data_IF_207128909603
#
_entry.id   IF_207128909603
#
_cell.length_a   1.000
_cell.length_b   1.000
_cell.length_c   1.000
_cell.angle_alpha   90.00
_cell.angle_beta   90.00
_cell.angle_gamma   90.00
#
_symmetry.space_group_name_H-M   'P 1'
#
loop_
_entity.id
_entity.type
_entity.pdbx_description
1 polymer ?
#
# COMPACT_ATOMS: atom_id res chain seq x y z
N UNK A 1 -5.52 7.65 -67.89
CA UNK A 1 -6.32 7.29 -67.16
C UNK A 1 -5.39 6.09 -65.81
N UNK A 2 -5.16 5.56 -65.91
CA UNK A 2 -4.48 4.26 -65.47
C UNK A 2 -3.03 4.82 -64.56
N UNK A 3 -2.35 5.29 -65.33
CA UNK A 3 -0.87 6.24 -64.52
C UNK A 3 -1.28 6.95 -63.74
N UNK A 4 -2.59 7.76 -63.67
CA UNK A 4 -3.04 8.52 -62.87
C UNK A 4 -3.62 8.07 -62.01
N UNK A 5 -4.16 6.69 -61.70
CA UNK A 5 -5.00 6.20 -60.47
C UNK A 5 -3.81 5.46 -59.81
N UNK A 6 -2.42 5.11 -60.69
CA UNK A 6 -1.38 4.20 -59.89
C UNK A 6 -0.37 5.31 -59.66
N UNK A 7 -0.42 6.81 -60.11
CA UNK A 7 0.37 7.85 -58.81
C UNK A 7 -0.20 8.07 -57.69
N UNK A 8 -1.81 8.22 -57.68
CA UNK A 8 -2.46 8.31 -56.40
C UNK A 8 -2.96 6.96 -55.62
N UNK A 9 -2.79 6.10 -56.06
CA UNK A 9 -3.10 4.83 -55.10
C UNK A 9 -1.46 4.82 -54.16
N UNK A 10 -0.14 4.73 -55.34
CA UNK A 10 1.22 4.61 -54.77
C UNK A 10 1.57 5.85 -53.74
N UNK A 11 0.70 7.50 -54.05
CA UNK A 11 0.77 8.41 -52.86
C UNK A 11 0.36 8.17 -51.91
N UNK A 12 -1.38 7.51 -51.91
CA UNK A 12 -2.12 7.03 -51.08
C UNK A 12 -1.17 6.05 -49.63
N UNK A 13 -0.34 5.00 -50.48
CA UNK A 13 0.46 4.10 -49.82
C UNK A 13 1.68 4.73 -49.52
N UNK A 14 2.59 5.48 -49.54
CA UNK A 14 3.58 6.11 -49.24
C UNK A 14 3.17 7.34 -48.23
N UNK A 15 2.24 7.98 -48.72
CA UNK A 15 1.78 9.11 -47.51
C UNK A 15 2.04 8.87 -46.21
N UNK A 16 1.91 8.05 -45.32
CA UNK A 16 2.07 7.82 -44.02
C UNK A 16 3.68 7.44 -43.86
N UNK A 17 4.38 7.10 -44.84
CA UNK A 17 5.59 6.92 -44.83
C UNK A 17 6.72 8.38 -45.29
N UNK A 18 6.08 9.47 -45.29
CA UNK A 18 6.67 10.53 -45.19
C UNK A 18 6.06 11.43 -44.07
N UNK A 19 5.58 10.63 -42.74
CA UNK A 19 5.95 12.04 -41.40
C UNK A 19 6.91 12.34 -41.03
N UNK A 20 6.40 13.71 -40.15
CA UNK A 20 7.66 14.45 -39.48
C UNK A 20 7.58 14.28 -37.96
N UNK A 21 6.62 13.31 -37.40
CA UNK A 21 7.38 13.18 -36.02
C UNK A 21 8.12 12.07 -35.55
N UNK A 22 8.52 12.31 -34.85
CA UNK A 22 9.92 11.43 -34.33
C UNK A 22 9.20 10.33 -33.29
N UNK A 23 9.66 9.21 -33.11
CA UNK A 23 9.25 8.22 -31.71
C UNK A 23 9.13 8.92 -30.78
N UNK A 24 8.27 8.77 -29.88
CA UNK A 24 8.27 8.84 -28.26
C UNK A 24 8.83 8.22 -28.02
N UNK A 25 9.38 8.18 -26.65
CA UNK A 25 10.15 7.85 -25.47
C UNK A 25 9.53 8.03 -24.39
N UNK A 26 9.36 7.01 -23.25
CA UNK A 26 8.42 7.24 -22.30
C UNK A 26 9.68 5.93 -21.28
N UNK A 27 9.89 6.42 -20.10
CA UNK A 27 10.43 5.83 -18.89
C UNK A 27 9.29 5.67 -17.43
N UNK A 28 9.66 4.48 -16.95
CA UNK A 28 8.32 4.20 -16.21
C UNK A 28 9.30 3.26 -15.10
N UNK A 29 8.96 3.65 -13.90
CA UNK A 29 8.90 4.82 -13.71
C UNK A 29 10.22 6.13 -14.10
N UNK A 30 9.84 7.11 -13.50
CA UNK A 30 10.91 7.80 -14.44
C UNK A 30 11.73 8.72 -12.77
N UNK A 31 12.76 7.72 -12.51
CA UNK A 31 13.13 7.61 -10.92
C UNK A 31 14.32 9.07 -10.66
N UNK A 32 14.74 9.05 -9.73
CA UNK A 32 15.99 9.99 -9.38
C UNK A 32 16.66 9.16 -8.95
N UNK A 33 16.37 8.12 -8.28
CA UNK A 33 17.03 7.20 -7.63
C UNK A 33 16.68 5.99 -8.09
N UNK A 34 17.57 4.66 -8.64
CA UNK A 34 18.02 3.13 -9.25
C UNK A 34 18.20 2.35 -8.10
N UNK A 35 17.22 1.35 -7.79
CA UNK A 35 18.21 0.05 -7.04
C UNK A 35 17.85 -1.03 -8.19
N UNK A 36 16.97 -1.75 -6.79
CA UNK A 36 16.78 -3.44 -7.83
C UNK A 36 15.35 -3.45 -8.73
N UNK A 37 14.82 -1.92 -8.51
CA UNK A 37 13.68 -2.30 -9.45
C UNK A 37 14.06 -2.42 -10.56
N UNK A 38 13.27 -2.65 -11.85
CA UNK A 38 13.33 -2.27 -13.12
C UNK A 38 12.40 -0.66 -13.64
N UNK A 39 13.28 -0.51 -14.75
CA UNK A 39 12.90 0.87 -15.27
C UNK A 39 11.93 0.31 -17.02
N UNK A 40 11.34 0.52 -17.60
CA UNK A 40 10.67 0.65 -18.45
C UNK A 40 10.79 1.43 -19.45
N UNK A 41 11.43 0.76 -20.09
CA UNK A 41 11.74 1.98 -21.37
C UNK A 41 10.67 1.78 -22.39
N UNK A 42 9.65 3.21 -22.60
CA UNK A 42 8.64 2.64 -23.72
C UNK A 42 9.13 2.97 -24.74
N UNK A 43 9.11 2.86 -26.04
CA UNK A 43 9.27 3.38 -27.61
C UNK A 43 7.66 3.31 -28.37
N UNK A 44 7.60 4.36 -29.18
CA UNK A 44 6.52 4.25 -29.82
C UNK A 44 6.67 5.04 -30.79
N UNK A 45 6.01 4.60 -31.98
CA UNK A 45 6.30 5.35 -33.38
C UNK A 45 4.73 4.73 -33.78
N UNK A 46 3.82 5.75 -34.45
CA UNK A 46 2.35 5.97 -34.96
C UNK A 46 2.71 5.73 -36.27
N UNK A 47 3.21 6.75 -37.08
CA UNK A 47 3.36 6.60 -38.41
C UNK A 47 4.06 5.42 -39.07
N UNK A 48 5.48 5.57 -40.27
CA UNK A 48 6.17 4.48 -40.80
C UNK A 48 6.75 3.85 -39.56
N UNK A 49 6.24 3.22 -38.19
CA UNK A 49 6.87 2.54 -37.38
C UNK A 49 8.61 2.54 -37.21
N UNK A 50 9.04 2.35 -35.98
CA UNK A 50 10.33 2.01 -35.34
C UNK A 50 11.47 1.40 -36.18
N UNK A 51 12.19 1.73 -36.83
CA UNK A 51 13.59 1.21 -37.80
C UNK A 51 14.49 1.03 -36.54
N UNK A 52 15.16 1.09 -35.72
CA UNK A 52 16.31 0.71 -34.59
C UNK A 52 15.96 1.16 -33.42
N UNK A 53 16.17 0.88 -32.06
CA UNK A 53 16.09 1.19 -30.89
C UNK A 53 17.45 1.02 -30.45
N UNK A 54 18.04 1.58 -29.85
CA UNK A 54 19.70 1.73 -28.98
C UNK A 54 19.41 2.35 -27.54
N UNK A 55 19.49 1.77 -26.34
CA UNK A 55 19.66 1.91 -24.82
C UNK A 55 20.98 1.64 -24.35
N UNK A 56 21.74 2.62 -23.78
CA UNK A 56 22.82 2.56 -23.15
C UNK A 56 23.01 2.99 -21.65
N UNK A 57 23.69 2.69 -21.17
CA UNK A 57 24.05 3.44 -19.43
C UNK A 57 24.98 3.57 -19.51
N UNK A 58 25.42 4.75 -18.78
CA UNK A 58 26.83 5.02 -18.59
C UNK A 58 26.71 5.35 -17.17
N UNK A 59 27.87 4.46 -16.40
CA UNK A 59 27.55 4.59 -15.05
C UNK A 59 29.41 4.29 -14.74
N UNK A 60 29.58 4.80 -13.40
CA UNK A 60 31.20 4.74 -13.06
C UNK A 60 32.24 4.80 -14.34
N UNK A 61 31.90 6.11 -15.50
CA UNK A 61 33.19 6.06 -16.66
C UNK A 61 33.16 4.47 -17.83
N UNK A 62 32.13 3.42 -17.10
CA UNK A 62 31.97 2.69 -18.25
C UNK A 62 30.12 2.64 -18.82
N UNK A 63 30.05 2.01 -20.11
CA UNK A 63 28.54 2.12 -21.03
C UNK A 63 28.83 0.61 -20.95
N UNK A 64 27.54 0.54 -20.51
CA UNK A 64 26.91 -0.57 -21.02
C UNK A 64 25.57 -0.38 -21.22
N UNK A 65 25.67 -1.94 -22.39
CA UNK A 65 24.46 -1.89 -23.50
C UNK A 65 23.81 -2.20 -23.10
N UNK A 66 22.40 -1.94 -22.86
CA UNK A 66 20.89 -2.55 -23.00
C UNK A 66 19.95 -2.51 -24.02
N UNK A 67 19.97 -2.26 -25.24
CA UNK A 67 19.47 -2.71 -26.25
C UNK A 67 19.82 -2.01 -27.49
N UNK A 68 20.49 -2.88 -28.70
CA UNK A 68 20.98 -2.69 -30.09
C UNK A 68 19.78 -2.96 -30.82
N UNK A 69 18.88 -2.63 -31.06
CA UNK A 69 17.95 -3.33 -31.69
C UNK A 69 17.25 -3.00 -33.78
N UNK A 70 17.78 -3.63 -34.36
CA UNK A 70 17.34 -3.04 -35.80
C UNK A 70 16.07 -4.08 -36.44
N UNK A 71 14.50 -3.30 -37.09
CA UNK A 71 13.50 -4.33 -36.99
C UNK A 71 13.76 -4.11 -38.69
N UNK A 72 13.46 -5.02 -39.30
CA UNK A 72 13.15 -5.69 -40.88
C UNK A 72 11.90 -4.79 -40.85
N UNK A 73 11.40 -4.40 -40.34
CA UNK A 73 9.96 -3.82 -41.00
C UNK A 73 9.46 -3.08 -39.71
N UNK A 74 7.77 -1.98 -40.18
CA UNK A 74 7.58 -1.22 -39.09
C UNK A 74 7.00 -1.78 -37.96
N UNK A 75 7.37 -1.21 -36.77
CA UNK A 75 6.91 -1.82 -35.43
C UNK A 75 6.65 -0.79 -34.77
N UNK A 76 5.58 -0.65 -34.43
CA UNK A 76 4.29 0.43 -33.69
C UNK A 76 5.03 0.61 -32.32
N UNK A 77 5.53 -0.04 -31.53
CA UNK A 77 5.82 -0.46 -30.20
C UNK A 77 6.77 -1.24 -29.46
N UNK A 78 7.77 -0.81 -28.80
CA UNK A 78 8.40 -1.36 -28.28
C UNK A 78 8.66 -1.20 -26.69
N UNK A 79 8.64 -2.45 -25.98
CA UNK A 79 9.05 -2.24 -24.30
C UNK A 79 10.74 -2.97 -24.14
N UNK A 80 11.18 -2.30 -23.23
CA UNK A 80 12.73 -2.36 -23.15
C UNK A 80 12.41 -2.70 -21.18
N UNK A 81 12.88 -3.61 -20.68
CA UNK A 81 12.69 -4.19 -19.16
C UNK A 81 14.47 -3.82 -18.86
N UNK A 82 14.42 -3.10 -17.72
CA UNK A 82 15.93 -2.65 -17.24
C UNK A 82 16.11 -2.86 -15.45
N UNK A 83 16.40 -4.13 -15.61
CA UNK A 83 17.17 -3.78 -13.86
C UNK A 83 18.51 -3.83 -13.88
N UNK A 84 18.54 -2.21 -13.73
CA UNK A 84 19.97 -1.63 -13.77
C UNK A 84 20.64 -2.65 -12.50
N UNK A 85 20.48 -2.28 -11.61
CA UNK A 85 21.32 -3.32 -10.46
C UNK A 85 21.79 -4.77 -10.72
N UNK A 86 21.40 -5.52 -11.68
CA UNK A 86 21.80 -6.45 -12.13
C UNK A 86 22.55 -6.59 -13.57
N UNK A 87 23.11 -5.59 -14.10
CA UNK A 87 23.80 -5.44 -14.70
C UNK A 87 25.23 -5.72 -14.61
N UNK A 88 26.14 -6.62 -15.29
CA UNK A 88 27.54 -6.77 -14.49
C UNK A 88 28.70 -5.64 -14.41
N UNK A 89 29.04 -5.35 -13.63
CA UNK A 89 30.04 -4.64 -13.55
C UNK A 89 29.42 -3.22 -12.93
N UNK A 90 28.27 -3.10 -12.66
CA UNK A 90 27.64 -1.79 -12.34
C UNK A 90 28.08 -1.09 -10.89
N UNK A 91 28.41 0.26 -10.88
CA UNK A 91 28.79 0.98 -10.22
C UNK A 91 27.60 1.94 -8.97
N UNK A 92 27.44 1.79 -8.16
CA UNK A 92 27.03 2.84 -7.34
C UNK A 92 27.50 4.33 -7.81
N UNK A 93 26.23 5.52 -7.97
CA UNK A 93 26.66 6.76 -8.13
C UNK A 93 25.99 7.21 -9.68
N UNK A 94 26.29 8.28 -9.89
CA UNK A 94 25.66 8.97 -10.96
C UNK A 94 25.32 7.97 -11.95
N UNK A 95 24.77 8.23 -12.71
CA UNK A 95 24.64 7.19 -13.82
C UNK A 95 23.57 8.31 -14.67
N UNK A 96 23.93 7.90 -16.26
CA UNK A 96 22.98 8.62 -17.51
C UNK A 96 22.24 7.36 -18.46
N UNK A 97 21.27 7.24 -18.84
CA UNK A 97 20.52 6.21 -19.38
C UNK A 97 20.28 7.48 -20.78
N UNK A 98 20.65 6.80 -21.74
CA UNK A 98 20.75 7.45 -23.24
C UNK A 98 19.69 6.38 -24.51
N UNK A 99 18.89 7.12 -24.31
CA UNK A 99 17.92 5.92 -25.63
C UNK A 99 17.85 7.15 -26.59
N UNK A 100 17.99 6.23 -27.49
CA UNK A 100 17.85 6.54 -29.14
C UNK A 100 16.78 5.57 -29.60
N UNK A 101 15.79 6.39 -30.58
CA UNK A 101 14.50 5.77 -31.39
C UNK A 101 14.47 6.26 -33.18
N UNK A 102 14.88 5.45 -34.01
CA UNK A 102 15.24 5.83 -35.04
C UNK A 102 13.66 5.27 -36.18
N UNK A 103 12.83 6.13 -36.76
CA UNK A 103 11.60 5.67 -37.22
C UNK A 103 11.98 5.26 -38.85
N UNK A 104 11.24 4.74 -39.32
CA UNK A 104 11.27 4.22 -40.76
C UNK A 104 10.81 5.09 -41.81
N UNK A 105 10.42 6.27 -41.53
CA UNK A 105 10.33 7.46 -42.64
C UNK A 105 10.95 7.52 -43.43
N UNK A 106 10.38 7.96 -44.45
CA UNK A 106 11.15 8.59 -46.05
C UNK A 106 11.85 10.33 -45.85
N UNK A 107 11.38 10.44 -44.77
CA UNK A 107 12.06 12.08 -44.62
C UNK A 107 12.88 12.18 -44.61
N UNK A 108 13.37 13.24 -44.69
CA UNK A 108 14.85 13.67 -44.46
C UNK A 108 15.58 13.09 -45.74
N UNK A 109 15.60 12.68 -47.18
CA UNK A 109 16.37 12.14 -47.60
C UNK A 109 16.14 10.38 -47.45
N UNK A 110 15.10 9.71 -47.05
CA UNK A 110 15.42 8.63 -46.88
C UNK A 110 15.94 8.25 -45.18
N UNK A 111 16.05 9.28 -44.72
CA UNK A 111 17.07 9.41 -43.24
C UNK A 111 16.26 8.82 -42.07
N UNK A 112 14.90 9.18 -42.10
CA UNK A 112 14.01 8.85 -41.38
C UNK A 112 13.88 10.24 -39.95
N UNK A 113 12.80 9.86 -38.74
CA UNK A 113 13.23 11.12 -38.19
C UNK A 113 13.77 10.59 -36.52
N UNK A 114 14.55 10.35 -35.47
CA UNK A 114 15.22 10.41 -34.65
C UNK A 114 14.50 11.03 -32.93
N UNK A 115 14.57 10.33 -32.47
CA UNK A 115 14.32 10.52 -30.87
C UNK A 115 15.73 10.18 -30.10
N UNK A 116 15.95 11.29 -28.96
CA UNK A 116 16.97 10.90 -28.03
C UNK A 116 16.48 11.08 -26.86
N UNK A 117 16.58 10.65 -25.97
CA UNK A 117 15.86 10.94 -24.50
C UNK A 117 17.20 10.42 -23.51
N UNK A 118 17.92 11.12 -22.58
CA UNK A 118 19.12 10.89 -21.76
C UNK A 118 18.10 11.07 -20.08
N UNK A 119 18.33 10.81 -19.70
CA UNK A 119 18.04 10.62 -18.24
C UNK A 119 19.32 10.41 -17.02
N UNK A 120 19.67 11.24 -16.32
CA UNK A 120 20.41 11.46 -15.17
C UNK A 120 19.71 10.64 -13.86
N UNK A 121 20.22 9.95 -13.50
CA UNK A 121 20.05 9.45 -12.05
C UNK A 121 21.10 8.83 -11.10
N UNK A 122 20.38 8.15 -10.11
CA UNK A 122 21.82 7.88 -9.29
C UNK A 122 21.56 6.89 -8.87
N UNK A 123 22.42 5.18 -8.96
CA UNK A 123 22.32 4.18 -8.48
C UNK A 123 22.52 4.11 -7.09
N UNK A 124 21.94 3.22 -6.59
CA UNK A 124 22.08 3.23 -5.32
C UNK A 124 21.31 1.23 -4.80
N UNK A 125 22.25 0.83 -4.86
CA UNK A 125 21.69 -1.22 -4.59
C UNK A 125 22.12 -1.45 -3.15
N UNK A 126 22.50 -0.28 -2.16
CA UNK A 126 22.65 -0.54 -0.57
C UNK A 126 21.55 -0.07 0.05
N UNK A 127 21.07 -1.80 0.62
CA UNK A 127 19.93 -1.33 1.57
C UNK A 127 20.14 -0.91 2.88
N UNK A 128 18.82 0.53 3.43
CA UNK A 128 19.02 1.14 4.58
C UNK A 128 19.93 0.05 6.25
N UNK A 129 20.14 1.15 6.44
CA UNK A 129 20.46 0.61 7.70
C UNK A 129 19.26 0.62 8.79
N UNK A 130 19.37 -0.67 9.89
CA UNK A 130 18.68 -0.52 10.58
C UNK A 130 19.20 -0.97 12.05
N UNK A 131 19.33 0.30 13.32
CA UNK A 131 19.67 0.13 15.14
C UNK A 131 18.39 -0.41 15.33
N UNK A 132 17.85 -1.57 15.95
CA UNK A 132 17.23 -1.50 17.04
C UNK A 132 17.87 -0.62 18.63
N UNK A 133 17.32 0.36 18.93
CA UNK A 133 17.66 0.32 20.31
C UNK A 133 16.81 0.34 21.62
N UNK A 134 15.57 0.15 21.22
CA UNK A 134 15.08 -0.77 22.66
C UNK A 134 13.52 -1.22 21.83
N UNK A 135 13.04 -1.87 22.77
CA UNK A 135 11.44 -3.06 22.25
C UNK A 135 11.25 -3.56 23.81
N UNK A 136 9.98 -3.41 23.89
CA UNK A 136 8.98 -4.39 24.48
C UNK A 136 9.83 -5.82 24.53
N UNK A 137 9.86 -6.06 25.53
CA UNK A 137 10.08 -8.10 25.67
C UNK A 137 9.26 -9.01 25.80
N UNK A 138 8.36 -8.40 26.03
CA UNK A 138 6.59 -9.25 26.06
C UNK A 138 5.70 -8.61 25.58
N UNK A 139 4.82 -9.38 24.66
CA UNK A 139 3.64 -9.03 23.99
C UNK A 139 2.34 -9.83 24.29
N UNK A 140 1.08 -9.45 24.79
CA UNK A 140 0.19 -10.53 25.02
C UNK A 140 -0.19 -10.61 23.39
N UNK A 141 -0.62 -12.11 23.16
CA UNK A 141 -1.40 -12.61 22.16
C UNK A 141 -2.28 -11.25 21.69
N UNK A 142 -2.68 -10.51 20.61
CA UNK A 142 -3.63 -9.07 20.43
C UNK A 142 -3.22 -8.26 20.69
N UNK A 143 -2.04 -8.00 21.63
CA UNK A 143 -1.35 -7.16 22.13
C UNK A 143 -1.25 -6.17 21.72
N UNK A 144 -0.66 -4.95 21.70
CA UNK A 144 0.50 -4.28 21.40
C UNK A 144 1.79 -3.57 21.98
N UNK A 145 3.19 -3.59 21.31
CA UNK A 145 4.10 -3.34 22.13
C UNK A 145 4.65 -1.90 21.08
N UNK A 146 6.22 -1.72 21.41
CA UNK A 146 6.95 -0.40 20.98
C UNK A 146 8.16 -0.66 20.59
N UNK A 147 8.66 -0.23 19.24
CA UNK A 147 9.96 -0.28 19.37
C UNK A 147 10.45 1.18 18.99
N UNK A 148 11.75 1.34 19.86
CA UNK A 148 12.62 2.46 19.17
C UNK A 148 13.56 2.07 18.61
N UNK A 149 14.24 2.79 17.34
CA UNK A 149 14.94 2.31 16.45
C UNK A 149 15.61 3.55 15.49
N UNK A 150 16.90 3.12 15.33
CA UNK A 150 17.48 4.04 14.11
C UNK A 150 17.28 3.53 12.78
N UNK A 151 17.27 4.82 11.57
CA UNK A 151 17.62 4.13 10.40
C UNK A 151 18.45 5.10 9.31
N UNK A 152 19.37 4.35 8.18
CA UNK A 152 20.27 5.69 7.64
C UNK A 152 18.96 6.95 7.02
N UNK A 153 19.57 8.25 6.86
CA UNK A 153 19.27 9.34 6.25
C UNK A 153 18.08 9.05 5.19
N UNK A 154 18.58 8.21 3.81
CA UNK A 154 17.93 7.81 2.39
C UNK A 154 16.57 6.78 2.89
N UNK A 155 16.14 6.24 4.15
CA UNK A 155 15.27 5.57 4.00
C UNK A 155 13.33 6.62 4.05
N UNK A 156 12.56 6.33 3.28
CA UNK A 156 11.70 6.53 2.71
C UNK A 156 10.36 6.06 3.65
N UNK A 157 10.79 4.43 4.13
CA UNK A 157 9.29 4.39 5.05
C UNK A 157 10.46 3.08 6.06
N UNK A 158 9.94 2.89 7.13
CA UNK A 158 10.43 1.97 7.90
C UNK A 158 9.59 2.15 9.22
N UNK A 159 9.28 0.48 9.55
CA UNK A 159 8.42 0.13 11.16
C UNK A 159 8.55 -1.01 11.17
N UNK A 160 6.97 -1.51 11.75
CA UNK A 160 7.47 -3.15 12.00
C UNK A 160 6.39 -4.12 11.03
N UNK A 161 6.22 -4.73 10.42
CA UNK A 161 5.30 -6.01 10.06
C UNK A 161 5.71 -6.81 10.99
N UNK A 162 4.32 -7.81 11.17
CA UNK A 162 3.99 -8.79 11.39
C UNK A 162 2.96 -9.12 10.46
N UNK A 163 3.03 -10.62 10.07
CA UNK A 163 2.82 -10.96 8.83
C UNK A 163 2.41 -10.34 7.87
N UNK A 164 0.64 -9.99 7.69
CA UNK A 164 0.36 -9.24 6.31
C UNK A 164 0.84 -7.22 7.14
N UNK A 165 0.85 -7.26 8.26
CA UNK A 165 -0.08 -5.97 9.06
C UNK A 165 1.68 -5.20 8.98
N UNK A 166 1.03 -3.98 8.47
CA UNK A 166 2.82 -2.99 8.58
C UNK A 166 2.20 -1.74 9.49
N UNK A 167 3.18 -1.36 10.82
CA UNK A 167 2.59 -0.68 11.44
C UNK A 167 4.32 0.53 10.90
N UNK A 168 3.52 1.78 10.81
CA UNK A 168 4.67 2.72 10.33
C UNK A 168 5.42 3.17 11.81
N UNK A 169 6.83 3.70 11.65
CA UNK A 169 7.45 4.17 12.56
C UNK A 169 7.60 5.50 12.05
N UNK A 170 7.78 6.59 13.25
CA UNK A 170 7.92 7.91 12.93
C UNK A 170 8.90 8.70 13.92
N UNK A 171 9.76 9.78 13.06
CA UNK A 171 10.58 10.06 14.09
C UNK A 171 10.56 11.41 14.77
N UNK A 172 10.84 11.75 15.78
CA UNK A 172 10.79 12.77 16.50
C UNK A 172 10.11 12.54 17.31
N UNK A 173 10.12 11.04 18.11
CA UNK A 173 8.93 11.31 19.39
C UNK A 173 10.02 10.73 20.76
N UNK A 174 10.99 10.59 20.60
CA UNK A 174 11.79 10.58 21.66
C UNK A 174 12.46 12.01 21.66
N UNK A 175 12.46 12.38 23.20
CA UNK A 175 12.62 14.00 23.46
C UNK A 175 14.28 14.02 23.34
N UNK A 176 14.98 15.02 22.63
CA UNK A 176 15.82 15.65 22.60
C UNK A 176 17.05 14.48 21.32
N UNK A 177 16.10 13.67 21.00
CA UNK A 177 16.79 12.20 19.95
C UNK A 177 15.71 12.18 17.96
N UNK A 178 15.79 13.23 17.32
CA UNK A 178 15.23 13.80 16.71
C UNK A 178 15.77 12.40 15.34
N UNK A 179 16.70 11.78 15.41
CA UNK A 179 16.63 10.60 14.45
C UNK A 179 16.26 9.13 15.23
N UNK A 180 15.88 9.39 16.47
CA UNK A 180 15.24 8.35 16.61
C UNK A 180 13.73 7.91 16.16
N UNK A 181 13.50 6.52 15.99
CA UNK A 181 12.03 6.65 15.51
C UNK A 181 11.13 5.53 16.43
N UNK A 182 9.89 5.63 16.18
CA UNK A 182 8.99 5.19 17.47
C UNK A 182 8.12 4.78 16.37
N UNK A 183 7.94 3.09 17.03
CA UNK A 183 7.14 2.63 16.19
C UNK A 183 5.98 1.70 16.80
N UNK A 184 4.87 1.81 16.97
CA UNK A 184 3.87 1.55 18.19
C UNK A 184 3.10 -0.14 17.01
N UNK A 185 2.94 -1.21 17.62
CA UNK A 185 2.42 -2.07 16.40
C UNK A 185 1.71 -3.52 17.33
N UNK A 186 0.93 -4.16 16.79
CA UNK A 186 0.32 -5.07 17.55
C UNK A 186 1.21 -6.26 17.09
N UNK A 187 0.72 -7.45 17.68
CA UNK A 187 0.70 -8.68 17.29
C UNK A 187 -1.11 -9.03 17.09
N UNK A 188 -1.33 -9.30 16.24
CA UNK A 188 -2.70 -9.48 15.99
C UNK A 188 -3.76 -10.42 16.44
N UNK A 189 -4.61 -10.29 17.18
CA UNK A 189 -5.37 -11.67 17.70
C UNK A 189 -5.96 -12.74 16.31
N UNK A 190 -6.10 -12.18 15.24
CA UNK A 190 -6.01 -12.78 14.51
C UNK A 190 -4.48 -14.00 13.33
N UNK A 191 -3.77 -12.96 13.94
CA UNK A 191 -2.51 -13.66 12.98
C UNK A 191 -1.88 -15.11 13.88
N UNK A 192 -1.24 -16.08 12.99
CA UNK A 192 -0.91 -17.04 13.32
C UNK A 192 0.39 -16.36 14.84
N UNK A 193 0.33 -17.35 15.88
CA UNK A 193 1.55 -17.29 16.93
C UNK A 193 2.39 -17.24 16.67
N UNK A 194 2.89 -18.02 15.51
CA UNK A 194 3.80 -17.87 14.97
C UNK A 194 4.54 -16.83 13.76
N UNK A 195 3.54 -16.18 13.66
CA UNK A 195 3.48 -14.89 13.04
C UNK A 195 5.21 -14.06 13.54
N UNK A 196 6.06 -14.30 12.50
CA UNK A 196 7.34 -13.70 12.42
C UNK A 196 6.86 -11.49 12.81
N UNK A 197 7.64 -11.40 13.46
CA UNK A 197 7.65 -9.70 13.22
C UNK A 197 8.59 -9.28 13.32
N UNK A 198 8.75 -8.40 12.40
CA UNK A 198 10.36 -7.71 11.73
C UNK A 198 10.47 -6.19 11.43
N UNK A 199 11.38 -5.57 11.84
CA UNK A 199 11.29 -4.05 11.88
C UNK A 199 12.31 -4.05 10.57
N UNK A 200 11.37 -3.52 9.49
CA UNK A 200 12.19 -3.03 7.97
C UNK A 200 11.95 -1.65 7.67
N UNK A 201 12.80 -1.31 7.08
CA UNK A 201 13.00 -0.41 6.22
C UNK A 201 13.33 -0.16 4.46
N UNK A 202 13.11 0.83 3.99
CA UNK A 202 13.19 0.85 2.64
C UNK A 202 13.48 2.23 2.27
N UNK A 203 14.52 2.67 1.49
CA UNK A 203 15.00 3.77 1.23
C UNK A 203 14.67 4.54 -0.42
N UNK A 204 15.37 5.30 -0.86
CA UNK A 204 14.31 6.03 -2.13
C UNK A 204 14.35 4.97 -3.17
N UNK A 205 15.60 4.20 -3.32
CA UNK A 205 16.07 2.93 -4.28
C UNK A 205 15.21 1.93 -4.20
N UNK A 206 14.38 2.22 -3.38
CA UNK A 206 13.38 0.59 -3.40
C UNK A 206 14.09 -0.40 -2.32
N UNK A 207 15.43 -0.26 -1.95
CA UNK A 207 16.53 -1.38 -1.39
C UNK A 207 15.93 -1.41 -0.04
N UNK A 208 15.42 -2.64 0.61
CA UNK A 208 14.75 -3.29 1.66
C UNK A 208 15.91 -3.85 2.71
N UNK A 209 16.17 -3.32 4.40
CA UNK A 209 16.25 -4.18 5.24
C UNK A 209 15.55 -4.55 6.07
N UNK A 210 15.61 -6.01 6.45
CA UNK A 210 14.77 -6.18 7.29
C UNK A 210 15.64 -7.13 8.60
N UNK A 211 14.97 -6.79 9.86
CA UNK A 211 15.49 -7.30 11.14
C UNK A 211 14.22 -8.16 12.28
N UNK A 212 14.38 -8.83 12.47
CA UNK A 212 14.03 -9.95 13.22
C UNK A 212 13.71 -8.99 14.60
N UNK A 213 12.45 -9.24 14.96
CA UNK A 213 12.27 -8.76 16.80
C UNK A 213 11.90 -9.50 17.48
N UNK A 214 12.57 -9.75 18.51
CA UNK A 214 12.80 -10.81 19.60
C UNK A 214 12.18 -10.78 21.28
N UNK A 215 10.69 -10.53 20.69
CA UNK A 215 9.86 -10.43 21.70
C UNK A 215 9.06 -11.71 22.18
N UNK A 216 8.85 -12.16 23.74
CA UNK A 216 8.14 -13.10 23.91
C UNK A 216 6.37 -13.15 24.01
N UNK A 217 6.21 -14.01 22.57
CA UNK A 217 4.34 -13.31 22.94
C UNK A 217 4.11 -14.41 23.82
N UNK A 218 3.36 -13.78 24.92
CA UNK A 218 2.12 -14.41 26.04
C UNK A 218 0.89 -15.06 25.69
N UNK A 219 0.42 -15.61 25.94
CA UNK A 219 -0.61 -16.93 25.24
C UNK A 219 -1.82 -15.66 26.20
N UNK A 220 -2.67 -15.85 25.58
CA UNK A 220 -3.85 -14.84 25.81
C UNK A 220 -5.50 -15.85 26.19
N UNK A 221 -6.05 -16.16 26.59
CA UNK A 221 -6.87 -17.19 26.51
C UNK A 221 -8.14 -16.15 26.45
N UNK A 222 -9.11 -16.13 25.34
CA UNK A 222 -10.06 -15.27 25.03
C UNK A 222 -11.38 -15.94 25.17
N UNK A 223 -12.07 -15.32 25.52
CA UNK A 223 -13.54 -15.68 26.01
C UNK A 223 -14.19 -15.96 24.70
N UNK A 224 -15.21 -17.62 24.51
CA UNK A 224 -16.09 -17.67 23.39
C UNK A 224 -16.82 -18.00 24.18
N UNK A 225 -18.36 -17.51 23.38
CA UNK A 225 -19.25 -17.59 23.58
C UNK A 225 -20.68 -17.84 22.34
N UNK A 226 -21.60 -18.61 22.51
CA UNK A 226 -22.88 -18.65 21.24
C UNK A 226 -23.78 -17.91 21.90
N UNK A 227 -24.40 -17.12 20.94
CA UNK A 227 -25.51 -15.98 21.18
C UNK A 227 -26.32 -16.33 20.42
N UNK A 228 -27.64 -17.24 21.08
CA UNK A 228 -28.80 -17.43 20.54
C UNK A 228 -29.83 -15.54 19.89
N UNK A 229 -30.05 -15.70 18.43
CA UNK A 229 -30.53 -14.27 18.43
C UNK A 229 -31.91 -14.73 17.82
N UNK A 230 -32.90 -14.16 18.89
CA UNK A 230 -34.34 -14.16 18.82
C UNK A 230 -34.18 -13.50 17.13
N UNK A 231 -35.62 -13.62 16.43
CA UNK A 231 -36.32 -12.88 15.51
C UNK A 231 -36.86 -11.30 15.80
N UNK A 232 -37.34 -11.74 17.39
CA UNK A 232 -37.72 -10.15 17.74
C UNK A 232 -36.58 -9.18 17.97
N UNK A 233 -35.20 -9.30 18.10
CA UNK A 233 -34.38 -9.26 18.66
C UNK A 233 -33.88 -8.45 16.64
N UNK A 234 -33.91 -9.86 16.27
CA UNK A 234 -33.33 -9.03 14.53
C UNK A 234 -34.42 -7.45 13.78
N UNK A 235 -35.46 -7.86 14.01
CA UNK A 235 -36.89 -7.29 13.68
C UNK A 235 -36.88 -5.77 14.47
N UNK A 236 -36.33 -6.01 15.68
CA UNK A 236 -36.14 -4.36 16.25
C UNK A 236 -35.23 -3.86 16.90
N UNK A 237 -33.76 -4.35 16.84
CA UNK A 237 -32.50 -4.39 16.69
C UNK A 237 -31.40 -3.90 15.31
N UNK A 238 -31.81 -5.26 14.87
CA UNK A 238 -30.56 -5.25 13.44
C UNK A 238 -31.80 -4.73 12.21
N UNK A 239 -32.80 -5.21 12.22
CA UNK A 239 -33.13 -4.52 10.95
C UNK A 239 -33.54 -2.96 10.51
N UNK A 240 -33.68 -2.13 12.12
CA UNK A 240 -33.47 -0.65 11.63
C UNK A 240 -31.89 -0.14 11.49
N UNK A 241 -30.78 -0.75 11.23
CA UNK A 241 -30.08 -0.11 11.05
C UNK A 241 -29.33 -0.26 9.54
N UNK A 242 -30.72 -1.47 8.75
CA UNK A 242 -30.21 -1.19 7.29
C UNK A 242 -31.11 -0.31 6.66
N UNK A 243 -30.53 0.82 5.97
CA UNK A 243 -30.90 1.56 5.10
C UNK A 243 -31.58 2.14 3.86
N UNK A 244 -31.16 0.66 3.27
CA UNK A 244 -31.62 0.54 2.35
C UNK A 244 -32.71 -0.73 2.00
N UNK A 245 -34.37 0.01 1.28
CA UNK A 245 -35.37 -1.49 1.73
C UNK A 245 -34.89 -2.63 1.07
N UNK A 246 -34.05 -2.60 -0.12
CA UNK A 246 -33.44 -3.78 -0.57
C UNK A 246 -32.99 -5.02 0.49
N UNK A 247 -32.16 -4.30 1.18
CA UNK A 247 -31.04 -5.10 2.37
C UNK A 247 -32.08 -5.87 3.29
N UNK A 248 -33.55 -5.74 3.11
CA UNK A 248 -34.86 -6.40 3.95
C UNK A 248 -35.48 -7.05 3.20
N UNK A 249 -35.15 -7.14 2.30
CA UNK A 249 -35.95 -8.19 0.69
C UNK A 249 -35.75 -10.20 1.28
N UNK A 250 -34.68 -10.10 2.11
CA UNK A 250 -34.39 -12.08 2.99
C UNK A 250 -35.26 -11.82 3.83
N UNK A 251 -34.84 -12.98 4.58
CA UNK A 251 -35.45 -13.38 5.86
C UNK A 251 -35.04 -12.64 6.88
N UNK A 252 -35.16 -13.41 8.33
CA UNK A 252 -34.59 -12.70 9.41
C UNK A 252 -32.96 -13.19 9.40
N UNK A 253 -32.85 -14.48 9.09
CA UNK A 253 -30.98 -14.54 8.92
C UNK A 253 -30.53 -13.71 8.39
N UNK A 254 -31.26 -13.58 6.92
CA UNK A 254 -30.42 -12.90 5.71
C UNK A 254 -30.10 -11.45 6.31
N UNK A 255 -31.18 -10.51 7.22
CA UNK A 255 -31.13 -9.48 7.24
C UNK A 255 -30.54 -9.64 8.79
N UNK A 256 -29.80 -10.50 9.45
CA UNK A 256 -29.00 -10.40 10.41
C UNK A 256 -27.29 -10.38 9.77
N UNK A 257 -27.11 -11.37 8.70
CA UNK A 257 -25.81 -11.46 8.08
C UNK A 257 -25.68 -10.04 7.12
N UNK A 258 -26.88 -9.71 6.89
CA UNK A 258 -26.51 -8.28 5.91
C UNK A 258 -26.03 -7.21 6.89
N UNK A 259 -26.29 -7.09 8.19
CA UNK A 259 -25.55 -6.31 9.03
C UNK A 259 -24.36 -6.42 9.83
N UNK A 260 -24.70 -7.94 10.50
CA UNK A 260 -23.15 -8.47 11.22
C UNK A 260 -21.80 -8.57 10.22
N UNK A 261 -22.13 -8.69 9.13
CA UNK A 261 -21.05 -9.32 8.07
C UNK A 261 -21.04 -7.96 6.95
N UNK A 262 -22.42 -7.57 6.25
CA UNK A 262 -21.76 -6.44 5.30
C UNK A 262 -21.57 -5.53 5.93
N UNK A 263 -22.66 -4.64 6.36
CA UNK A 263 -22.47 -3.43 7.16
C UNK A 263 -21.67 -3.57 8.16
N UNK A 264 -20.94 -4.28 9.13
CA UNK A 264 -19.78 -3.95 10.01
C UNK A 264 -18.65 -3.90 9.32
N UNK A 265 -18.28 -4.89 8.05
CA UNK A 265 -17.49 -4.45 6.90
C UNK A 265 -16.96 -3.26 6.61
N UNK A 266 -17.92 -2.60 6.59
CA UNK A 266 -18.04 -1.23 5.62
C UNK A 266 -17.52 0.02 6.58
N UNK A 267 -18.17 -0.35 8.02
CA UNK A 267 -17.87 0.78 8.92
C UNK A 267 -16.89 0.13 9.80
N UNK A 268 -16.30 -0.84 9.87
CA UNK A 268 -14.78 -0.82 9.90
C UNK A 268 -13.97 -0.67 9.23
N UNK A 269 -13.87 -0.41 7.38
CA UNK A 269 -13.35 -0.17 6.46
C UNK A 269 -13.51 1.01 6.76
N UNK A 270 -14.46 1.77 6.89
CA UNK A 270 -14.93 3.27 7.75
C UNK A 270 -13.34 4.22 8.39
N UNK A 271 -13.94 3.21 9.44
CA UNK A 271 -13.08 3.31 10.89
C UNK A 271 -11.39 3.41 10.18
N UNK A 272 -11.18 2.18 9.83
CA UNK A 272 -9.58 1.98 8.89
C UNK A 272 -9.45 3.37 8.15
N UNK A 273 -9.84 3.72 6.91
CA UNK A 273 -9.70 5.09 6.34
C UNK A 273 -9.44 6.18 6.91
N UNK A 274 -10.06 6.00 8.04
CA UNK A 274 -10.04 7.66 8.79
C UNK A 274 -9.28 7.41 9.90
N UNK A 275 -8.98 6.78 10.01
CA UNK A 275 -7.48 6.21 11.13
C UNK A 275 -6.05 6.20 10.55
N UNK A 276 -6.00 6.05 8.80
CA UNK A 276 -4.78 6.09 7.95
C UNK A 276 -4.14 7.25 8.54
N UNK A 277 -5.11 8.56 8.63
CA UNK A 277 -4.48 9.69 8.52
C UNK A 277 -4.15 10.54 10.14
N UNK A 278 -3.48 9.22 10.70
CA UNK A 278 -2.83 9.75 11.77
C UNK A 278 -1.89 10.63 11.74
N UNK A 279 -1.40 11.67 12.71
CA UNK A 279 -0.77 12.44 12.64
C UNK A 279 0.52 11.64 13.31
N UNK A 280 2.10 12.37 12.78
CA UNK A 280 2.94 11.38 13.41
C UNK A 280 3.46 11.76 14.38
N UNK A 281 3.02 12.96 15.31
CA UNK A 281 2.98 12.84 16.62
C UNK A 281 2.02 12.26 17.64
N UNK A 282 2.79 11.72 18.55
CA UNK A 282 2.26 11.50 19.56
C UNK A 282 1.43 12.57 20.63
N UNK A 283 0.20 12.52 20.86
CA UNK A 283 -0.30 13.30 21.36
C UNK A 283 -1.26 13.18 22.77
N UNK A 284 -1.06 12.02 22.91
CA UNK A 284 -1.68 11.46 24.45
C UNK A 284 -0.43 11.37 25.82
N UNK A 285 -1.08 12.22 26.97
CA UNK A 285 -0.17 12.22 27.86
C UNK A 285 -0.36 10.83 29.28
N UNK A 286 0.72 10.51 29.67
CA UNK A 286 0.54 9.42 30.89
C UNK A 286 -0.28 8.40 30.53
N UNK A 287 -1.23 7.94 30.74
CA UNK A 287 -1.71 7.11 30.86
C UNK A 287 -3.48 6.52 30.39
N UNK A 288 -3.92 6.05 29.47
CA UNK A 288 -5.41 6.28 29.00
C UNK A 288 -6.14 5.76 30.23
N UNK A 289 -7.29 6.43 30.53
CA UNK A 289 -7.87 6.67 31.33
C UNK A 289 -9.63 5.33 30.97
N UNK A 290 -9.85 4.56 31.75
CA UNK A 290 -11.34 4.07 31.49
C UNK A 290 -12.01 4.72 32.12
N UNK A 291 -13.32 4.71 31.41
CA UNK A 291 -14.37 5.23 31.58
C UNK A 291 -14.77 5.35 32.85
N UNK A 292 -15.40 6.22 34.31
CA UNK A 292 -15.30 6.28 35.24
C UNK A 292 -16.49 5.85 35.66
N UNK A 293 -16.31 5.13 36.53
CA UNK A 293 -17.73 4.33 37.06
C UNK A 293 -18.51 3.33 36.28
N UNK A 294 -17.38 2.56 35.28
CA UNK A 294 -18.40 1.67 34.87
C UNK A 294 -17.73 0.62 34.72
N UNK A 295 -18.46 -0.31 34.42
CA UNK A 295 -17.91 -2.06 34.74
C UNK A 295 -17.97 -2.66 33.01
N UNK A 296 -16.73 -3.16 32.86
CA UNK A 296 -16.52 -4.10 31.85
C UNK A 296 -17.69 -5.28 31.80
N UNK A 297 -18.10 -5.01 30.46
CA UNK A 297 -19.15 -6.25 30.03
C UNK A 297 -18.67 -7.01 29.05
N UNK A 298 -17.62 -6.41 28.26
CA UNK A 298 -17.10 -7.47 27.22
C UNK A 298 -15.77 -6.91 27.15
N UNK A 299 -14.90 -8.18 27.00
CA UNK A 299 -13.29 -7.35 26.67
C UNK A 299 -12.77 -7.68 25.24
N UNK A 300 -12.03 -7.02 24.63
CA UNK A 300 -11.16 -7.61 23.44
C UNK A 300 -11.12 -8.73 23.04
N UNK A 301 -11.46 -9.20 21.72
CA UNK A 301 -11.21 -10.43 21.09
C UNK A 301 -12.16 -11.38 21.48
N UNK A 302 -12.92 -11.05 22.03
CA UNK A 302 -14.46 -12.47 22.63
C UNK A 302 -14.80 -12.74 21.19
N UNK A 303 -14.77 -14.08 21.15
CA UNK A 303 -14.76 -15.13 20.03
C UNK A 303 -16.59 -15.11 20.70
N UNK A 304 -17.55 -14.23 19.17
CA UNK A 304 -19.17 -14.71 19.32
C UNK A 304 -18.93 -15.73 18.43
N UNK A 305 -19.66 -16.85 18.52
CA UNK A 305 -20.80 -17.76 17.60
C UNK A 305 -22.16 -17.39 17.82
N UNK A 306 -22.64 -17.01 16.42
CA UNK A 306 -24.10 -16.15 16.58
C UNK A 306 -24.94 -17.41 16.23
N UNK A 307 -26.17 -18.51 16.50
CA UNK A 307 -27.53 -19.17 16.46
C UNK A 307 -28.29 -18.47 15.87
N UNK A 308 -28.82 -18.98 15.25
CA UNK A 308 -30.55 -18.65 14.63
C UNK A 308 -31.50 -20.31 14.52
N UNK A 309 -32.31 -20.54 15.47
CA UNK A 309 -32.77 -21.64 15.00
C UNK A 309 -32.34 -22.61 15.34
N UNK A 310 -30.85 -22.91 15.98
CA UNK A 310 -30.06 -23.98 16.69
C UNK A 310 -28.81 -24.14 15.75
N UNK A 311 -28.79 -23.34 14.11
CA UNK A 311 -27.78 -23.44 13.17
C UNK A 311 -27.15 -22.09 13.78
N UNK A 312 -25.43 -22.37 13.79
CA UNK A 312 -24.57 -21.52 13.77
C UNK A 312 -24.89 -20.93 12.34
N UNK A 313 -24.70 -19.47 12.22
CA UNK A 313 -25.19 -18.46 11.29
C UNK A 313 -23.86 -17.59 11.27
N UNK A 314 -23.14 -17.21 12.05
CA UNK A 314 -22.14 -16.05 11.91
C UNK A 314 -21.17 -16.35 12.89
N UNK A 315 -19.79 -15.85 12.47
CA UNK A 315 -18.84 -15.18 14.10
C UNK A 315 -18.25 -13.96 13.91
N UNK A 316 -18.13 -13.59 14.74
CA UNK A 316 -17.62 -12.17 15.08
C UNK A 316 -16.25 -12.21 16.17
N UNK A 317 -15.65 -11.37 16.34
CA UNK A 317 -14.60 -11.10 17.65
C UNK A 317 -15.00 -9.48 17.57
N UNK A 318 -15.06 -9.62 19.40
CA UNK A 318 -15.04 -7.90 19.67
C UNK A 318 -13.93 -7.19 20.10
N UNK A 319 -13.65 -6.56 18.85
CA UNK A 319 -12.51 -5.41 18.59
C UNK A 319 -12.66 -4.22 19.43
N UNK A 320 -13.09 -4.66 21.08
CA UNK A 320 -13.17 -2.99 21.72
C UNK A 320 -13.29 -3.50 23.51
N UNK A 321 -13.62 -2.88 23.84
CA UNK A 321 -14.27 -2.94 25.39
C UNK A 321 -15.00 -2.36 25.12
N UNK A 322 -16.93 -3.20 26.06
CA UNK A 322 -18.23 -2.75 26.72
C UNK A 322 -17.66 -2.21 27.68
N UNK A 323 -17.93 -1.12 27.91
CA UNK A 323 -18.21 -0.39 29.51
C UNK A 323 -19.39 0.12 29.64
N UNK A 324 -20.00 -0.60 30.69
CA UNK A 324 -21.22 -0.26 31.40
C UNK A 324 -21.28 0.80 32.34
N UNK A 325 -22.38 1.63 32.09
CA UNK A 325 -22.67 2.95 33.03
C UNK A 325 -24.16 3.24 33.04
N UNK A 326 -24.38 4.29 34.41
CA UNK A 326 -25.96 4.58 34.23
C UNK A 326 -26.28 5.12 33.73
N UNK A 327 -27.62 5.40 32.84
CA UNK A 327 -28.22 6.09 31.74
C UNK A 327 -27.69 7.53 32.14
N UNK A 328 -27.27 8.01 30.50
CA UNK A 328 -26.58 9.43 30.37
C UNK A 328 -25.67 9.90 30.98
N UNK A 329 -24.68 9.17 31.68
CA UNK A 329 -23.56 9.18 31.66
C UNK A 329 -22.40 9.69 31.00
N UNK A 330 -21.85 10.77 31.20
CA UNK A 330 -20.78 11.49 30.55
C UNK A 330 -19.85 11.07 29.60
N UNK A 331 -19.64 10.38 28.52
CA UNK A 331 -18.15 9.86 28.05
C UNK A 331 -16.95 10.65 27.79
N UNK A 332 -16.11 10.78 28.66
CA UNK A 332 -14.89 11.60 28.83
C UNK A 332 -13.93 10.81 27.54
N UNK A 333 -13.40 11.73 27.09
CA UNK A 333 -11.90 10.95 26.41
C UNK A 333 -10.97 10.74 27.33
N UNK A 334 -10.55 9.47 26.77
CA UNK A 334 -9.45 8.35 27.30
C UNK A 334 -8.27 8.97 27.72
N UNK A 335 -7.98 10.14 26.84
CA UNK A 335 -6.68 10.78 26.87
C UNK A 335 -6.77 12.10 25.98
N UNK A 336 -5.63 12.90 25.79
CA UNK A 336 -5.62 13.75 24.32
C UNK A 336 -5.44 13.09 23.16
N UNK A 337 -6.40 13.98 22.36
CA UNK A 337 -6.13 13.60 21.06
C UNK A 337 -6.91 14.72 19.58
N UNK A 338 -6.70 14.65 18.40
CA UNK A 338 -7.62 15.23 17.81
C UNK A 338 -9.01 14.31 17.07
N UNK A 339 -10.12 14.92 17.50
CA UNK A 339 -11.12 14.52 16.73
C UNK A 339 -11.67 14.64 15.44
N UNK A 340 -11.37 13.27 14.72
CA UNK A 340 -11.12 13.15 13.22
C UNK A 340 -12.68 12.62 12.61
N UNK A 341 -13.42 12.58 13.71
CA UNK A 341 -14.79 11.86 13.25
C UNK A 341 -15.91 12.04 14.66
N UNK A 342 -17.17 12.45 13.98
CA UNK A 342 -18.13 12.43 15.02
C UNK A 342 -19.59 12.62 14.59
N UNK A 343 -19.81 11.45 15.18
CA UNK A 343 -21.18 11.44 14.10
C UNK A 343 -21.75 10.04 14.08
N UNK A 344 -23.11 9.06 13.57
CA UNK A 344 -23.33 7.76 13.38
C UNK A 344 -22.77 7.14 12.62
N UNK A 345 -22.00 6.10 13.18
CA UNK A 345 -21.56 4.74 12.45
C UNK A 345 -22.20 3.25 12.27
N UNK A 346 -23.48 3.20 12.03
CA UNK A 346 -24.07 1.80 11.24
C UNK A 346 -24.00 0.93 12.54
N UNK A 347 -23.35 0.11 12.85
CA UNK A 347 -23.32 -0.72 14.00
C UNK A 347 -22.63 -0.64 14.99
N UNK A 348 -21.70 0.62 15.43
CA UNK A 348 -20.99 1.44 16.21
C UNK A 348 -22.14 2.21 16.88
N UNK A 349 -23.11 3.06 16.42
CA UNK A 349 -24.04 4.16 16.38
C UNK A 349 -23.44 5.46 16.57
N UNK A 350 -23.88 6.39 17.53
CA UNK A 350 -23.40 7.35 17.39
C UNK A 350 -21.09 7.31 18.02
N UNK A 351 -20.86 7.61 17.74
CA UNK A 351 -19.23 7.36 17.32
C UNK A 351 -18.60 8.22 17.52
N UNK A 352 -17.06 8.72 17.89
CA UNK A 352 -16.39 10.28 17.91
C UNK A 352 -14.51 9.17 17.80
N UNK A 353 -14.42 9.69 17.01
CA UNK A 353 -12.72 8.78 16.86
C UNK A 353 -11.98 10.21 16.85
#
# INVERSE_FOLDING_TARGET
MILVVGLLAGGYYLAPRFEREAPVITLTPDPEVVGMASIEIGVTDRGAGLKSVTATLSAGGTEHPIAAEVYAGPVGEKKISVAVAKLAGIKEGPAVLRVRAKDGSLWKWFGGNEAIVEKQFTIDVTPPTLQLIAEDRYINFGGAGAIVYKTSADTVTSGVKVGDHFFQGHAGQVKGQADHFVALFAHPYNAPANAKAQLVATDKAGNTKEMALAYELKNVKYRKSTLDISESFIQNKVAPLLTSPVAREGGAKETFLAVNSRLRKENEAKITAITKKSTPAIQWQGVFVQLSNSKVEANFADERTYTYNGEAIDKAYHLGYDLSVTKRYPVEAANSGTVVFAGDLGIYGNTVI
#
